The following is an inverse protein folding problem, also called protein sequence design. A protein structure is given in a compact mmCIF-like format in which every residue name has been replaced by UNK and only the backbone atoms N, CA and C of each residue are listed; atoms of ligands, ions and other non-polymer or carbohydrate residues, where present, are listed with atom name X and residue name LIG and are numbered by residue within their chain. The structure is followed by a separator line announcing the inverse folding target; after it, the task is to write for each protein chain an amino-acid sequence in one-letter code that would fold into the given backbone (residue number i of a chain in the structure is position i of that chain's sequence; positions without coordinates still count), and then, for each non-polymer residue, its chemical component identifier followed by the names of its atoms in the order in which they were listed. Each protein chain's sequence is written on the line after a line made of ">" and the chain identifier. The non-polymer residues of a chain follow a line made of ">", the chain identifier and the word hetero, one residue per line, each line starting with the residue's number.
data_IF_758782921451
#
_entry.id   IF_758782921451
#
_cell.length_a   1.000
_cell.length_b   1.000
_cell.length_c   1.000
_cell.angle_alpha   90.00
_cell.angle_beta   90.00
_cell.angle_gamma   90.00
#
_symmetry.space_group_name_H-M   'P 1'
#
loop_
_entity.id
_entity.type
_entity.pdbx_description
1 polymer ?
#
# COMPACT_ATOMS: atom_id res chain seq x y z
N UNK A 1 -16.55 19.50 13.18
CA UNK A 1 -16.11 18.27 13.72
C UNK A 1 -14.35 18.06 13.00
N UNK A 2 -13.45 17.30 13.38
CA UNK A 2 -12.56 16.88 12.76
C UNK A 2 -12.52 16.73 11.07
N UNK A 3 -11.29 17.02 10.62
CA UNK A 3 -11.06 17.54 8.83
C UNK A 3 -10.29 16.95 8.32
N UNK A 4 -9.82 15.86 7.61
CA UNK A 4 -8.73 15.91 6.75
C UNK A 4 -8.18 16.77 6.14
N UNK A 5 -7.41 17.26 5.74
CA UNK A 5 -6.43 18.45 4.70
C UNK A 5 -5.66 17.48 3.77
N UNK A 6 -5.87 17.52 2.93
CA UNK A 6 -5.22 17.47 1.75
C UNK A 6 -4.38 18.74 0.69
N UNK A 7 -3.35 18.77 0.90
CA UNK A 7 -2.78 19.51 -0.23
C UNK A 7 -1.57 18.75 -1.23
N UNK A 8 -2.22 19.24 -2.73
CA UNK A 8 -0.99 18.29 -3.26
C UNK A 8 -1.14 19.20 -4.96
N UNK A 9 -0.07 18.42 -5.35
CA UNK A 9 0.27 19.04 -6.65
C UNK A 9 1.20 17.93 -7.38
N UNK A 10 1.10 17.94 -8.64
CA UNK A 10 2.20 17.02 -9.67
C UNK A 10 3.15 17.92 -9.73
N UNK A 11 4.74 17.76 -10.06
CA UNK A 11 5.58 18.51 -10.51
C UNK A 11 6.12 18.43 -11.79
N UNK A 12 6.58 19.27 -12.38
CA UNK A 12 7.22 18.66 -13.16
C UNK A 12 8.52 17.91 -13.99
N UNK A 13 8.76 17.26 -12.80
CA UNK A 13 10.02 16.17 -12.57
C UNK A 13 9.18 14.51 -12.18
N UNK A 14 7.98 15.09 -12.44
CA UNK A 14 6.80 13.55 -12.40
C UNK A 14 6.70 13.03 -10.91
N UNK A 15 6.74 13.55 -9.97
CA UNK A 15 6.75 13.83 -8.60
C UNK A 15 5.29 14.47 -8.21
N UNK A 16 4.49 13.14 -7.60
CA UNK A 16 3.19 13.80 -6.97
C UNK A 16 3.56 13.89 -5.16
N UNK A 17 3.51 15.36 -5.01
CA UNK A 17 4.14 16.16 -3.52
C UNK A 17 2.24 15.95 -3.18
N UNK A 18 2.30 15.51 -1.71
CA UNK A 18 1.18 15.28 -0.98
C UNK A 18 1.27 15.79 0.59
N UNK A 19 0.47 16.60 0.99
CA UNK A 19 0.43 17.06 2.54
C UNK A 19 -0.79 16.76 2.99
N UNK A 20 -0.35 16.12 4.34
CA UNK A 20 -1.96 15.64 4.93
C UNK A 20 -2.21 15.96 6.50
N UNK A 21 -2.69 16.84 6.61
CA UNK A 21 -2.79 17.59 8.02
C UNK A 21 -4.28 17.44 8.67
N UNK A 22 -4.41 17.61 10.11
CA UNK A 22 -5.51 18.34 10.70
C UNK A 22 -6.34 19.62 10.69
N UNK A 23 -5.02 20.39 10.40
CA UNK A 23 -5.62 22.06 10.09
C UNK A 23 -5.06 22.34 8.15
N UNK A 24 -5.79 22.89 7.68
CA UNK A 24 -6.21 23.13 6.12
C UNK A 24 -4.85 24.74 6.08
N UNK A 25 -4.22 25.53 7.19
CA UNK A 25 -3.27 25.91 7.01
C UNK A 25 -1.65 25.53 6.50
N UNK A 26 -1.67 24.20 7.75
CA UNK A 26 -0.30 23.52 7.66
C UNK A 26 -0.48 22.81 6.49
N UNK A 27 -1.57 22.00 6.20
CA UNK A 27 -1.70 21.30 5.01
C UNK A 27 -1.16 22.06 3.40
N UNK A 28 -1.48 23.44 3.75
CA UNK A 28 -0.61 24.19 2.30
C UNK A 28 0.43 24.93 2.63
N UNK A 29 1.13 25.36 3.78
CA UNK A 29 2.23 25.52 3.61
C UNK A 29 3.10 24.26 3.73
N UNK A 30 3.16 23.31 4.33
CA UNK A 30 3.83 22.41 3.82
C UNK A 30 4.02 21.87 2.99
N UNK A 31 2.72 21.53 1.94
CA UNK A 31 2.57 21.14 0.35
C UNK A 31 3.86 22.42 -0.33
N UNK A 32 3.75 23.56 -0.02
CA UNK A 32 4.27 24.87 -0.65
C UNK A 32 5.80 24.47 -0.46
N UNK A 33 6.17 24.60 0.60
CA UNK A 33 7.45 23.92 0.85
C UNK A 33 8.45 23.20 0.37
N UNK A 34 7.73 22.19 -0.43
CA UNK A 34 8.28 21.00 -1.03
C UNK A 34 7.79 21.38 -2.40
N UNK A 35 7.41 21.77 -2.99
CA UNK A 35 6.83 21.88 -4.24
C UNK A 35 7.41 23.89 -4.59
N UNK A 36 8.08 24.83 -3.92
CA UNK A 36 8.53 25.68 -4.48
C UNK A 36 9.78 25.14 -4.55
N UNK A 37 10.84 24.61 -4.35
CA UNK A 37 12.23 23.69 -5.01
C UNK A 37 11.95 23.77 -6.50
N UNK A 38 10.33 22.99 -7.26
CA UNK A 38 10.19 22.47 -8.05
C UNK A 38 10.10 23.81 -9.22
N UNK A 39 9.95 24.75 -8.44
CA UNK A 39 9.64 25.99 -9.47
C UNK A 39 8.10 26.42 -9.36
N UNK A 40 7.41 25.37 -8.91
CA UNK A 40 6.13 25.62 -8.50
C UNK A 40 5.40 27.01 -7.59
N UNK A 41 4.33 27.58 -7.93
CA UNK A 41 3.41 28.50 -7.22
C UNK A 41 2.91 28.01 -6.26
N UNK A 42 2.25 28.88 -5.25
CA UNK A 42 0.93 28.73 -4.36
C UNK A 42 -0.66 28.21 -5.27
N UNK A 43 -0.64 28.90 -6.38
CA UNK A 43 -1.84 28.88 -7.05
C UNK A 43 -2.34 27.16 -7.90
N UNK A 44 -0.79 27.12 -7.63
CA UNK A 44 -0.75 25.49 -8.74
C UNK A 44 -1.24 24.01 -7.47
N UNK A 45 -1.21 24.74 -6.18
CA UNK A 45 -1.36 24.43 -5.80
C UNK A 45 -3.32 23.40 -5.64
N UNK A 46 -3.27 22.41 -5.30
CA UNK A 46 -4.77 21.67 -5.48
C UNK A 46 -5.16 21.01 -4.14
N UNK A 47 -6.05 21.14 -3.40
CA UNK A 47 -7.15 20.63 -2.13
C UNK A 47 -7.98 19.91 -2.21
N UNK A 48 -8.10 19.12 -1.34
CA UNK A 48 -9.27 18.13 -0.90
C UNK A 48 -9.34 18.47 0.75
N UNK A 49 -10.53 18.30 1.40
CA UNK A 49 -11.16 18.26 2.66
C UNK A 49 -12.19 17.11 2.76
N UNK A 50 -11.91 16.44 3.96
CA UNK A 50 -13.13 15.19 4.20
C UNK A 50 -13.21 15.52 5.70
N UNK A 51 -14.38 15.39 6.15
CA UNK A 51 -15.37 15.56 6.98
C UNK A 51 -15.27 14.19 7.83
N UNK A 52 -14.66 14.46 8.96
CA UNK A 52 -14.93 12.76 9.62
C UNK A 52 -16.03 12.95 10.40
N UNK A 53 -16.96 11.72 10.65
CA UNK A 53 -18.41 11.40 11.51
C UNK A 53 -18.00 11.91 13.09
N UNK A 54 -18.72 12.93 14.20
CA UNK A 54 -18.82 12.99 15.51
C UNK A 54 -18.17 11.69 16.32
N UNK A 55 -18.50 10.54 15.76
CA UNK A 55 -17.91 8.86 16.23
C UNK A 55 -16.91 8.54 15.14
N UNK A 56 -16.03 8.76 15.39
CA UNK A 56 -15.16 8.03 14.49
C UNK A 56 -13.73 6.58 15.18
N UNK A 57 -12.83 6.50 14.07
CA UNK A 57 -11.72 5.44 14.70
C UNK A 57 -11.01 5.59 14.00
N UNK A 58 -9.20 4.63 14.07
CA UNK A 58 -8.85 4.57 12.88
C UNK A 58 -8.74 4.19 11.58
N UNK A 59 -10.21 3.49 11.55
CA UNK A 59 -10.38 2.68 10.43
C UNK A 59 -11.34 3.58 9.61
N UNK A 60 -12.41 4.37 10.08
CA UNK A 60 -12.79 5.52 9.73
C UNK A 60 -12.00 6.78 8.91
N UNK A 61 -10.95 6.99 9.67
CA UNK A 61 -9.56 8.05 9.67
C UNK A 61 -9.22 7.54 8.37
N UNK A 62 -9.11 6.12 8.41
CA UNK A 62 -7.97 5.35 7.45
C UNK A 62 -8.79 5.36 6.10
N UNK A 63 -9.92 4.94 5.98
CA UNK A 63 -10.61 4.52 5.10
C UNK A 63 -11.05 6.50 4.24
N UNK A 64 -11.25 7.45 5.17
CA UNK A 64 -11.60 8.42 4.63
C UNK A 64 -10.36 8.94 3.97
N UNK A 65 -9.37 8.82 4.59
CA UNK A 65 -8.10 9.46 4.03
C UNK A 65 -7.56 8.30 2.69
N UNK A 66 -8.38 7.37 2.59
CA UNK A 66 -7.93 6.83 0.80
C UNK A 66 -9.14 6.83 -0.04
N UNK A 67 -10.07 7.48 0.66
CA UNK A 67 -11.19 7.81 -0.39
C UNK A 67 -10.28 9.30 -0.77
N UNK A 68 -9.76 10.38 -0.11
CA UNK A 68 -9.40 11.40 -0.67
C UNK A 68 -8.39 11.17 -1.41
N UNK A 69 -7.44 10.54 -1.09
CA UNK A 69 -5.77 9.73 -2.22
C UNK A 69 -6.67 9.38 -3.45
N UNK A 70 -7.96 8.99 -3.45
CA UNK A 70 -8.15 7.95 -4.86
C UNK A 70 -8.55 9.24 -5.54
N UNK A 71 -9.58 10.35 -5.06
CA UNK A 71 -9.35 10.93 -5.68
C UNK A 71 -8.47 12.44 -6.36
N UNK A 72 -7.56 12.25 -6.26
CA UNK A 72 -6.26 12.44 -7.07
C UNK A 72 -5.65 11.37 -8.10
N UNK A 73 -5.55 10.25 -7.32
CA UNK A 73 -5.48 9.46 -8.79
C UNK A 73 -6.59 9.45 -9.41
N UNK A 74 -7.89 9.60 -9.37
CA UNK A 74 -8.64 9.26 -10.81
C UNK A 74 -8.32 10.15 -11.59
N UNK A 75 -8.27 11.89 -11.36
CA UNK A 75 -7.94 12.74 -12.12
C UNK A 75 -6.75 12.58 -13.11
N UNK A 76 -5.91 11.02 -13.59
CA UNK A 76 -4.94 10.56 -14.22
C UNK A 76 -3.91 11.60 -14.70
N UNK A 77 -3.28 12.03 -13.50
CA UNK A 77 -1.93 12.64 -13.36
C UNK A 77 -0.78 11.91 -13.45
N UNK A 78 0.32 12.31 -14.26
CA UNK A 78 1.03 11.22 -14.48
C UNK A 78 2.28 11.59 -13.63
N UNK A 79 2.98 10.49 -12.77
CA UNK A 79 3.98 10.47 -11.81
C UNK A 79 4.60 9.08 -11.57
N UNK A 80 5.81 9.31 -11.60
CA UNK A 80 6.43 8.05 -10.85
C UNK A 80 7.16 7.72 -9.12
N UNK A 81 6.91 9.18 -8.73
CA UNK A 81 7.31 9.38 -7.23
C UNK A 81 6.27 9.83 -6.73
N UNK A 82 5.87 9.46 -5.72
CA UNK A 82 5.28 10.36 -4.79
C UNK A 82 5.90 10.62 -3.08
N UNK A 83 5.80 11.80 -2.75
CA UNK A 83 6.47 12.43 -1.59
C UNK A 83 5.02 13.01 -0.56
N UNK A 84 4.52 11.87 0.40
CA UNK A 84 4.04 11.88 1.11
C UNK A 84 3.98 12.75 2.51
N UNK A 85 4.17 13.84 3.24
CA UNK A 85 4.02 14.22 3.93
C UNK A 85 2.99 14.61 5.07
N UNK A 86 2.81 13.66 6.02
CA UNK A 86 1.53 13.50 7.01
C UNK A 86 2.04 14.11 8.33
N UNK A 87 0.70 14.18 9.20
CA UNK A 87 1.12 14.71 10.66
C UNK A 87 0.92 13.28 11.06
N UNK A 88 2.13 12.90 12.19
CA UNK A 88 2.35 11.91 13.71
C UNK A 88 1.16 10.79 14.35
N UNK A 89 0.07 12.07 14.45
CA UNK A 89 -1.07 12.00 14.88
C UNK A 89 -2.79 12.74 14.29
N UNK A 90 -2.38 12.10 12.88
CA UNK A 90 -3.60 12.49 12.16
C UNK A 90 -4.89 11.94 12.43
N UNK A 91 -5.58 12.80 12.85
CA UNK A 91 -6.66 12.87 13.10
C UNK A 91 -7.10 11.97 14.52
N UNK A 92 -6.16 11.75 15.24
CA UNK A 92 -6.47 10.63 16.38
C UNK A 92 -7.41 11.63 17.27
N UNK A 93 -7.57 10.57 18.37
CA UNK A 93 -8.44 11.06 19.22
C UNK A 93 -7.95 11.68 20.23
N UNK A 94 -6.20 11.40 20.79
CA UNK A 94 -5.89 11.67 21.53
C UNK A 94 -4.51 12.20 21.09
N UNK A 95 -4.23 13.26 21.24
CA UNK A 95 -2.79 13.57 20.95
C UNK A 95 -1.03 12.98 20.91
N UNK A 96 -1.31 12.45 21.40
CA UNK A 96 -0.34 11.42 21.96
C UNK A 96 -0.45 10.51 21.53
N UNK A 97 -1.65 9.77 20.34
CA UNK A 97 -1.41 8.59 19.74
C UNK A 97 -1.29 8.58 18.69
N UNK A 98 -0.25 7.99 18.39
CA UNK A 98 -0.40 7.54 16.80
C UNK A 98 -1.36 7.18 15.92
N UNK A 99 -1.32 7.73 14.67
CA UNK A 99 -2.10 7.19 13.39
C UNK A 99 -1.28 5.76 13.15
N UNK A 100 -2.13 4.98 13.18
CA UNK A 100 -1.28 3.09 13.16
C UNK A 100 -1.31 2.96 11.45
N UNK A 101 -1.93 3.47 10.49
CA UNK A 101 -2.21 3.40 8.83
C UNK A 101 -1.09 4.32 8.41
N UNK A 102 -0.29 5.38 8.95
CA UNK A 102 0.59 5.79 8.89
C UNK A 102 1.93 4.81 8.62
N UNK A 103 1.82 4.19 9.87
CA UNK A 103 3.11 2.80 9.94
C UNK A 103 2.73 1.42 9.39
N UNK A 104 1.33 1.17 9.05
CA UNK A 104 1.09 -0.30 8.34
C UNK A 104 1.38 -0.17 6.94
N UNK A 105 2.25 0.77 6.56
CA UNK A 105 2.32 0.56 4.87
C UNK A 105 1.67 0.79 4.28
N UNK A 106 0.30 1.22 4.81
CA UNK A 106 -1.30 1.60 3.61
C UNK A 106 -1.12 2.82 2.36
N UNK A 107 0.11 3.78 2.95
CA UNK A 107 0.18 4.71 1.90
C UNK A 107 1.14 4.02 0.71
N UNK A 108 2.15 3.26 1.14
CA UNK A 108 3.03 2.57 0.45
C UNK A 108 2.15 1.82 -0.25
N UNK A 109 1.47 0.72 -0.34
CA UNK A 109 0.42 -0.25 -0.99
C UNK A 109 -0.66 0.83 -1.88
N UNK A 110 -1.04 2.14 -1.27
CA UNK A 110 -2.09 2.60 -2.03
C UNK A 110 -1.30 3.36 -2.94
N UNK A 111 0.00 3.95 -3.10
CA UNK A 111 0.91 3.84 -4.20
C UNK A 111 1.42 2.98 -4.88
N UNK A 112 1.12 1.65 -4.94
CA UNK A 112 1.97 0.46 -5.40
C UNK A 112 2.26 0.69 -6.61
N UNK A 113 3.83 0.05 -7.06
CA UNK A 113 4.27 0.72 -8.46
C UNK A 113 5.06 2.15 -8.78
N UNK A 114 5.28 3.01 -7.77
CA UNK A 114 5.48 4.04 -8.05
C UNK A 114 6.48 3.79 -6.63
N UNK A 115 7.51 5.12 -6.62
CA UNK A 115 8.82 5.29 -5.77
C UNK A 115 7.70 6.60 -4.68
N UNK A 116 7.63 5.62 -3.21
CA UNK A 116 6.83 6.64 -2.28
C UNK A 116 8.29 6.82 -0.67
N UNK A 117 8.24 8.17 -1.09
CA UNK A 117 8.97 8.64 0.13
C UNK A 117 8.14 9.47 1.19
N UNK A 118 7.87 8.38 2.41
CA UNK A 118 7.27 8.72 3.74
C UNK A 118 7.51 9.94 4.15
N UNK A 119 7.01 11.49 4.31
CA UNK A 119 7.89 11.78 5.92
C UNK A 119 6.46 12.20 6.80
N UNK A 120 6.51 11.81 7.57
CA UNK A 120 6.10 11.84 9.21
C UNK A 120 6.72 12.93 10.21
N UNK A 121 5.84 13.94 10.77
CA UNK A 121 6.14 15.01 11.59
C UNK A 121 4.94 15.14 12.43
N UNK A 122 5.57 16.14 13.77
CA UNK A 122 4.32 16.64 15.01
C UNK A 122 5.08 17.90 15.62
N UNK A 123 4.89 18.90 15.74
CA UNK A 123 5.72 20.26 16.60
C UNK A 123 6.16 19.45 17.83
N UNK A 124 5.76 18.56 18.49
CA UNK A 124 6.36 18.14 19.82
C UNK A 124 7.10 16.99 19.84
N UNK A 125 8.92 17.30 20.34
CA UNK A 125 9.69 16.40 20.49
C UNK A 125 9.20 15.18 20.72
N UNK A 126 9.04 15.14 22.14
CA UNK A 126 8.78 13.98 22.77
C UNK A 126 7.47 12.94 22.03
N UNK A 127 7.12 13.34 21.39
CA UNK A 127 6.22 12.65 20.66
C UNK A 127 6.78 12.04 19.32
N UNK A 128 7.44 12.70 18.48
CA UNK A 128 8.39 12.38 17.58
C UNK A 128 9.81 11.13 18.33
N UNK A 129 10.32 11.64 19.39
CA UNK A 129 10.57 10.11 19.67
C UNK A 129 9.79 9.00 20.37
N UNK A 130 8.47 9.09 20.33
CA UNK A 130 7.59 7.89 21.02
C UNK A 130 7.60 7.36 19.56
N UNK A 131 7.34 8.08 18.33
CA UNK A 131 6.91 7.43 16.58
C UNK A 131 8.27 6.82 16.44
N UNK A 132 9.53 7.18 16.49
CA UNK A 132 11.13 6.80 16.69
C UNK A 132 10.78 5.34 17.19
N UNK A 133 10.76 5.21 18.30
CA UNK A 133 10.38 4.04 19.24
C UNK A 133 9.68 2.81 18.65
N UNK A 134 7.94 3.68 18.44
CA UNK A 134 7.40 2.50 17.82
C UNK A 134 8.10 2.04 16.31
N UNK A 135 8.28 2.87 15.42
CA UNK A 135 8.67 2.61 14.48
C UNK A 135 9.98 1.80 14.10
N UNK A 136 10.97 1.82 15.35
CA UNK A 136 12.02 0.91 15.56
C UNK A 136 11.41 -0.72 15.58
N UNK A 137 10.88 -0.77 16.49
CA UNK A 137 10.10 -1.63 17.21
C UNK A 137 9.40 -2.59 16.22
N UNK A 138 8.58 -1.88 15.31
CA UNK A 138 8.17 -2.53 14.04
C UNK A 138 8.93 -2.75 12.70
N UNK A 139 9.97 -2.59 12.89
CA UNK A 139 10.96 -2.93 11.88
C UNK A 139 10.87 -1.93 10.41
N UNK A 140 9.93 -0.71 10.97
CA UNK A 140 9.46 0.40 10.10
C UNK A 140 10.83 0.87 8.71
N UNK A 141 10.17 1.13 7.45
CA UNK A 141 11.08 1.58 6.60
C UNK A 141 10.50 2.16 5.63
N UNK A 142 11.23 3.38 4.58
CA UNK A 142 11.28 3.77 3.94
C UNK A 142 10.72 5.13 4.06
N UNK A 143 11.36 5.88 4.99
CA UNK A 143 10.19 6.78 5.48
C UNK A 143 11.53 8.15 6.24
N UNK A 144 11.01 9.26 6.82
CA UNK A 144 11.21 10.38 7.68
C UNK A 144 10.46 10.41 8.54
N UNK A 145 10.75 10.42 9.64
CA UNK A 145 10.01 10.94 11.04
C UNK A 145 10.55 12.13 11.68
N UNK A 146 10.25 12.93 11.96
CA UNK A 146 10.96 14.12 12.24
C UNK A 146 9.73 15.23 13.09
N UNK A 147 10.64 16.01 13.74
CA UNK A 147 9.76 17.27 14.13
C UNK A 147 9.30 18.19 12.83
N UNK A 148 8.85 19.00 13.16
CA UNK A 148 8.50 19.52 11.97
C UNK A 148 8.90 21.27 11.93
N UNK A 149 8.99 21.54 10.65
CA UNK A 149 9.87 23.14 10.41
C UNK A 149 9.04 24.43 11.34
N UNK A 150 10.37 24.84 11.74
CA UNK A 150 10.12 25.65 12.55
C UNK A 150 9.95 25.31 14.54
N UNK A 151 10.43 24.07 14.42
CA UNK A 151 10.82 23.61 16.01
C UNK A 151 11.80 24.30 16.17
N UNK A 152 12.21 24.91 17.45
CA UNK A 152 13.87 25.05 18.06
C UNK A 152 14.89 24.24 17.90
N UNK A 153 15.73 24.82 17.64
CA UNK A 153 16.67 23.99 17.76
C UNK A 153 17.38 23.00 18.38
N UNK A 154 17.01 23.44 19.53
CA UNK A 154 17.34 22.37 20.45
C UNK A 154 16.55 21.26 20.80
N UNK A 155 15.44 21.39 20.04
CA UNK A 155 14.67 20.77 19.93
C UNK A 155 14.42 19.66 18.76
N UNK A 156 14.32 20.04 17.45
CA UNK A 156 14.87 19.26 16.10
C UNK A 156 15.28 18.05 16.54
N UNK A 157 14.36 17.25 16.00
CA UNK A 157 14.21 15.61 15.86
C UNK A 157 14.10 15.19 14.54
N UNK A 158 15.10 14.57 13.53
CA UNK A 158 14.73 13.36 12.74
C UNK A 158 15.35 12.78 12.61
N UNK A 159 15.27 11.13 12.00
CA UNK A 159 15.49 10.13 12.26
C UNK A 159 14.58 9.53 10.30
N UNK A 160 15.95 9.22 9.34
CA UNK A 160 15.26 8.43 8.35
C UNK A 160 15.78 6.95 8.33
N UNK A 161 14.67 6.19 7.78
CA UNK A 161 14.43 4.89 8.16
C UNK A 161 15.17 4.44 6.28
N UNK A 162 15.74 3.97 5.70
CA UNK A 162 16.10 3.41 4.38
C UNK A 162 15.03 2.79 3.95
N UNK A 163 14.84 2.48 2.78
CA UNK A 163 13.88 1.65 2.04
C UNK A 163 14.67 0.50 1.66
N UNK A 164 13.84 -0.62 1.76
CA UNK A 164 14.50 -2.26 1.48
C UNK A 164 14.23 -2.45 0.15
N UNK A 165 15.51 -2.25 -0.35
CA UNK A 165 15.32 -2.83 -1.77
C UNK A 165 15.62 -4.25 -1.75
N UNK A 166 14.22 -4.44 -2.39
CA UNK A 166 13.80 -5.36 -3.19
C UNK A 166 14.71 -5.83 -4.16
N UNK A 167 15.89 -6.28 -4.47
CA UNK A 167 16.10 -6.85 -5.72
C UNK A 167 15.13 -7.97 -6.14
N UNK A 168 14.23 -6.99 -6.99
CA UNK A 168 13.20 -7.77 -7.80
C UNK A 168 14.52 -8.63 -8.57
N UNK A 169 14.90 -9.83 -8.25
CA UNK A 169 15.79 -10.91 -9.11
C UNK A 169 14.69 -11.13 -10.30
N UNK A 170 14.41 -10.38 -11.28
CA UNK A 170 13.74 -11.03 -12.42
C UNK A 170 14.93 -11.25 -12.84
N UNK A 171 15.70 -12.82 -12.60
CA UNK A 171 16.35 -14.01 -13.23
C UNK A 171 14.91 -14.70 -14.26
N UNK A 172 14.75 -13.76 -15.45
CA UNK A 172 13.98 -14.22 -16.31
C UNK A 172 14.32 -15.61 -16.69
N UNK A 173 14.03 -16.31 -16.57
CA UNK A 173 14.48 -18.25 -16.99
C UNK A 173 15.06 -17.77 -18.14
N UNK A 174 16.38 -18.08 -18.33
CA UNK A 174 16.65 -18.24 -20.11
C UNK A 174 16.16 -19.24 -20.64
N UNK A 175 15.09 -18.93 -21.71
CA UNK A 175 14.48 -19.75 -22.60
C UNK A 175 15.42 -21.05 -22.86
N UNK A 176 14.98 -22.44 -22.37
CA UNK A 176 15.58 -23.53 -23.19
C UNK A 176 15.58 -23.33 -23.95
N UNK A 177 16.79 -22.91 -25.22
CA UNK A 177 16.69 -22.87 -26.22
C UNK A 177 16.91 -24.10 -27.46
N UNK A 178 16.36 -25.48 -26.57
CA UNK A 178 15.58 -26.72 -27.28
C UNK A 178 13.92 -26.57 -27.24
N UNK A 179 13.34 -25.54 -27.22
CA UNK A 179 11.78 -25.18 -27.63
C UNK A 179 11.64 -24.02 -28.63
N UNK A 180 12.69 -23.49 -29.02
CA UNK A 180 12.57 -22.49 -30.04
C UNK A 180 12.96 -23.14 -31.69
N UNK A 181 11.93 -23.14 -32.38
CA UNK A 181 11.97 -23.31 -33.83
C UNK A 181 12.24 -25.03 -34.30
N UNK A 182 10.96 -25.87 -34.35
CA UNK A 182 10.82 -27.22 -35.20
C UNK A 182 10.17 -26.19 -36.29
N UNK A 183 11.29 -25.53 -37.06
CA UNK A 183 10.77 -25.29 -38.70
C UNK A 183 10.87 -26.02 -39.21
N UNK A 184 9.62 -26.10 -40.11
CA UNK A 184 9.01 -27.42 -41.03
C UNK A 184 7.92 -28.85 -40.22
N UNK A 185 6.31 -28.78 -40.05
CA UNK A 185 5.84 -29.33 -40.31
C UNK A 185 5.29 -29.75 -41.80
N UNK A 186 5.94 -30.48 -42.53
CA UNK A 186 5.40 -30.79 -43.34
C UNK A 186 3.47 -31.35 -43.33
N UNK A 187 2.71 -30.44 -43.85
CA UNK A 187 1.52 -30.81 -43.18
C UNK A 187 0.92 -31.82 -44.75
N UNK A 188 0.80 -32.60 -44.72
CA UNK A 188 0.53 -33.47 -45.81
C UNK A 188 -1.25 -33.49 -45.01
N UNK A 189 -1.92 -33.28 -44.36
CA UNK A 189 -3.03 -33.58 -44.68
C UNK A 189 -4.03 -32.14 -43.96
N UNK A 190 -5.00 -31.30 -44.42
CA UNK A 190 -6.07 -30.30 -43.84
C UNK A 190 -6.54 -30.58 -42.44
N UNK A 191 -6.91 -31.56 -42.41
CA UNK A 191 -7.92 -31.91 -41.51
C UNK A 191 -7.12 -31.80 -39.75
N UNK A 192 -5.73 -31.96 -39.78
CA UNK A 192 -5.18 -31.77 -38.52
C UNK A 192 -4.42 -30.22 -38.44
N UNK A 193 -5.11 -29.34 -39.13
CA UNK A 193 -4.81 -28.11 -38.34
C UNK A 193 -5.85 -27.50 -37.51
N UNK A 194 -7.04 -28.28 -37.31
CA UNK A 194 -7.92 -27.58 -36.68
C UNK A 194 -7.31 -28.03 -34.91
N UNK A 195 -6.55 -29.36 -34.94
CA UNK A 195 -6.61 -29.61 -33.43
C UNK A 195 -5.18 -29.25 -33.31
N UNK A 196 -4.18 -28.07 -34.14
CA UNK A 196 -2.90 -27.67 -33.67
C UNK A 196 -3.62 -25.70 -33.24
N UNK A 197 -4.57 -25.68 -34.01
CA UNK A 197 -4.94 -24.45 -33.00
C UNK A 197 -6.01 -24.05 -31.53
N UNK A 198 -6.41 -25.24 -31.38
CA UNK A 198 -7.12 -25.59 -30.10
C UNK A 198 -6.34 -25.44 -28.90
N UNK A 199 -5.04 -25.59 -28.94
CA UNK A 199 -3.88 -25.78 -27.99
C UNK A 199 -3.43 -24.20 -27.56
N UNK A 200 -3.63 -22.85 -28.59
CA UNK A 200 -3.49 -21.52 -28.10
C UNK A 200 -4.83 -21.56 -27.34
N UNK A 201 -4.60 -21.62 -25.78
CA UNK A 201 -5.02 -21.03 -25.12
C UNK A 201 -5.75 -21.97 -23.85
N UNK A 202 -4.70 -21.94 -22.84
CA UNK A 202 -5.01 -22.70 -21.82
C UNK A 202 -3.81 -22.59 -20.68
N UNK A 203 -4.19 -21.07 -20.14
CA UNK A 203 -3.56 -20.94 -18.75
C UNK A 203 -4.19 -21.54 -17.36
N UNK A 204 -3.76 -23.15 -17.28
CA UNK A 204 -4.05 -24.12 -16.61
C UNK A 204 -3.43 -23.14 -15.02
N UNK A 205 -4.01 -22.66 -14.12
CA UNK A 205 -3.35 -22.21 -12.53
C UNK A 205 -3.66 -23.93 -11.88
N UNK A 206 -2.44 -23.89 -11.17
CA UNK A 206 -2.10 -24.80 -10.38
C UNK A 206 -2.77 -25.23 -9.11
N UNK A 207 -3.98 -26.40 -9.50
CA UNK A 207 -4.41 -26.72 -8.49
C UNK A 207 -4.27 -28.61 -8.27
N UNK A 208 -4.03 -28.49 -6.92
CA UNK A 208 -4.30 -29.54 -6.17
C UNK A 208 -3.97 -30.93 -6.43
N UNK A 209 -3.44 -32.00 -5.65
CA UNK A 209 -2.90 -33.40 -5.63
C UNK A 209 -3.81 -33.90 -5.11
N UNK A 210 -5.11 -34.30 -5.41
CA UNK A 210 -5.83 -35.75 -4.82
C UNK A 210 -5.71 -36.62 -5.61
N UNK A 211 -4.70 -37.85 -4.69
CA UNK A 211 -4.73 -39.10 -5.71
C UNK A 211 -6.08 -40.03 -5.02
N UNK A 212 -6.44 -41.14 -5.61
CA UNK A 212 -7.81 -41.66 -5.92
C UNK A 212 -7.69 -42.64 -5.18
N UNK A 213 -9.12 -43.52 -4.62
CA UNK A 213 -9.28 -45.17 -3.83
C UNK A 213 -9.32 -45.51 -5.27
N UNK A 214 -9.35 -47.15 -4.69
CA UNK A 214 -10.50 -47.75 -4.71
C UNK A 214 -10.85 -48.88 -3.81
N UNK A 215 -11.85 -49.32 -4.35
CA UNK A 215 -13.09 -50.11 -3.18
C UNK A 215 -13.38 -51.45 -3.15
N UNK A 216 -13.61 -51.86 -1.69
CA UNK A 216 -14.42 -53.19 -1.29
C UNK A 216 -13.58 -53.91 -0.04
N UNK A 217 -14.36 -54.44 0.97
CA UNK A 217 -15.64 -55.05 1.33
C UNK A 217 -15.71 -55.19 2.40
N UNK A 218 -16.91 -55.04 3.04
CA UNK A 218 -18.18 -56.01 3.78
C UNK A 218 -17.38 -57.25 5.09
N UNK A 219 -17.49 -56.65 6.41
CA UNK A 219 -19.36 -57.33 7.25
C UNK A 219 -18.95 -56.86 8.48
N UNK A 220 -20.27 -56.66 8.96
CA UNK A 220 -20.76 -57.04 10.48
C UNK A 220 -20.28 -56.50 11.84
N UNK A 221 -20.84 -55.74 12.78
CA UNK A 221 -22.65 -56.30 13.23
C UNK A 221 -22.40 -55.76 14.91
N UNK A 222 -22.99 -55.18 15.71
CA UNK A 222 -22.76 -54.65 16.90
C UNK A 222 -23.66 -53.86 17.05
N UNK A 223 -25.10 -53.62 17.56
CA UNK A 223 -25.99 -52.84 18.13
C UNK A 223 -26.30 -53.66 19.82
N UNK A 224 -26.44 -51.97 20.82
CA UNK A 224 -26.98 -52.06 21.80
C UNK A 224 -26.40 -50.81 22.63
N UNK A 225 -27.63 -50.04 22.89
CA UNK A 225 -28.41 -49.76 23.64
C UNK A 225 -27.87 -49.25 25.01
N UNK A 226 -28.10 -47.74 24.84
CA UNK A 226 -29.03 -46.55 25.93
C UNK A 226 -29.88 -47.40 26.85
N UNK A 227 -30.00 -46.94 27.86
CA UNK A 227 -31.02 -45.83 28.44
C UNK A 227 -30.47 -45.00 30.11
N UNK A 228 -30.70 -44.11 30.73
CA UNK A 228 -31.26 -43.41 31.19
C UNK A 228 -30.60 -42.87 32.60
N UNK A 229 -30.42 -41.72 33.51
CA UNK A 229 -31.62 -41.33 33.53
C UNK A 229 -30.98 -40.28 34.95
N UNK A 230 -31.41 -38.89 35.70
CA UNK A 230 -31.68 -38.33 36.32
C UNK A 230 -30.26 -38.34 37.76
N UNK A 231 -30.78 -37.19 38.29
CA UNK A 231 -30.92 -35.75 38.54
C UNK A 231 -30.75 -34.79 38.20
#
# INVERSE_FOLDING_TARGET
>A
MPKIYITYAATPSGALVISSYHEKVQSKLNAFTLVKTEGLKSTDLQSLEGDLPASYDDVIVKQKLLDLLKGITDQGLDYNRVTYRGDLNLCTKRKEDLAPYLFDGTINRFFAGKEVQLILESANKEYVEGAIDFADRIGFTGAVIQTKSGTPKEQELSKTYPKQEREMDVSVPKPKTSELAQSSVTVQDPHVLSDALGKFGSFSPASAETTSAPTKKQDQEGTEETPGLTN
#
